data_IF_442402398212
#
_entry.id   IF_442402398212
#
_cell.length_a   1.000
_cell.length_b   1.000
_cell.length_c   1.000
_cell.angle_alpha   90.00
_cell.angle_beta   90.00
_cell.angle_gamma   90.00
#
_symmetry.space_group_name_H-M   'P 1'
#
loop_
_entity.id
_entity.type
_entity.pdbx_description
1 polymer ?
#
# COMPACT_ATOMS: atom_id res chain seq x y z
N UNK A 1 29.69 -38.81 -24.62
CA UNK A 1 30.11 -39.89 -22.85
C UNK A 1 30.06 -38.43 -22.25
N UNK A 2 30.00 -38.66 -21.14
CA UNK A 2 30.27 -38.18 -20.19
C UNK A 2 29.04 -37.80 -19.08
N UNK A 3 28.58 -38.17 -18.30
CA UNK A 3 27.51 -38.27 -16.97
C UNK A 3 26.93 -37.03 -16.51
N UNK A 4 25.48 -37.20 -16.24
CA UNK A 4 24.48 -36.65 -15.49
C UNK A 4 25.35 -35.96 -13.58
N UNK A 5 24.66 -35.38 -12.71
CA UNK A 5 24.40 -35.88 -11.80
C UNK A 5 22.99 -35.08 -11.08
N UNK A 6 22.55 -35.91 -10.79
CA UNK A 6 20.93 -35.19 -9.92
C UNK A 6 21.13 -35.10 -8.53
N UNK A 7 20.38 -33.86 -8.43
CA UNK A 7 20.45 -33.25 -6.87
C UNK A 7 19.04 -33.93 -6.45
N UNK A 8 19.02 -35.04 -5.34
CA UNK A 8 18.12 -35.54 -4.21
C UNK A 8 18.10 -34.99 -3.17
N UNK A 9 16.91 -33.77 -3.18
CA UNK A 9 17.15 -32.96 -1.78
C UNK A 9 15.72 -34.16 -0.80
N UNK A 10 16.44 -34.66 -0.01
CA UNK A 10 15.65 -35.48 1.43
C UNK A 10 15.52 -34.50 2.22
N UNK A 11 14.67 -34.38 2.83
CA UNK A 11 14.66 -33.19 3.68
C UNK A 11 12.96 -34.06 4.97
N UNK A 12 13.22 -34.50 6.04
CA UNK A 12 12.95 -35.66 6.51
C UNK A 12 11.94 -34.46 7.68
N UNK A 13 10.65 -35.56 7.38
CA UNK A 13 9.37 -35.38 8.34
C UNK A 13 10.13 -35.72 10.08
N UNK A 14 10.07 -34.98 10.77
CA UNK A 14 10.47 -34.89 12.19
C UNK A 14 9.00 -34.59 13.18
N UNK A 15 8.27 -35.66 13.11
CA UNK A 15 6.79 -35.44 14.36
C UNK A 15 7.12 -35.29 15.28
N UNK A 16 7.33 -34.16 16.00
CA UNK A 16 7.49 -34.43 18.04
C UNK A 16 5.82 -34.26 18.28
N UNK A 17 5.49 -35.34 18.73
CA UNK A 17 4.05 -35.16 19.52
C UNK A 17 4.57 -34.87 21.06
N UNK A 18 4.15 -33.37 21.39
CA UNK A 18 4.51 -32.98 22.88
C UNK A 18 2.92 -33.07 23.49
N UNK A 19 2.69 -33.48 24.83
CA UNK A 19 1.66 -33.95 25.45
C UNK A 19 1.55 -32.14 26.55
N UNK A 20 0.44 -31.27 25.87
CA UNK A 20 -0.43 -31.00 27.06
C UNK A 20 0.53 -30.29 28.47
N UNK A 21 0.59 -29.55 29.03
CA UNK A 21 0.42 -28.92 30.38
C UNK A 21 -0.58 -27.21 29.95
N UNK A 22 -1.96 -27.53 30.56
CA UNK A 22 -2.65 -26.36 30.56
C UNK A 22 -2.59 -25.24 31.03
N UNK A 23 -2.22 -24.07 30.33
CA UNK A 23 -2.57 -22.78 30.80
C UNK A 23 -3.65 -21.74 30.36
N UNK A 24 -4.52 -21.44 31.11
CA UNK A 24 -5.47 -20.56 30.47
C UNK A 24 -5.18 -19.50 30.18
N UNK A 25 -4.24 -18.89 28.70
CA UNK A 25 -4.70 -17.72 28.75
C UNK A 25 -6.04 -17.25 27.97
N UNK A 26 -6.29 -16.54 28.58
CA UNK A 26 -7.51 -15.93 27.93
C UNK A 26 -7.19 -14.82 26.78
N UNK A 27 -6.46 -15.28 25.90
CA UNK A 27 -6.38 -14.32 24.40
C UNK A 27 -7.36 -14.13 23.60
N UNK A 28 -7.94 -13.24 24.20
CA UNK A 28 -9.10 -12.32 23.46
C UNK A 28 -9.23 -12.73 21.92
N UNK A 29 -10.38 -13.75 21.77
CA UNK A 29 -10.57 -14.35 20.60
C UNK A 29 -11.13 -13.26 19.69
N UNK A 30 -9.39 -13.50 18.58
CA UNK A 30 -9.26 -12.63 17.59
C UNK A 30 -10.67 -11.93 16.93
N UNK A 31 -10.64 -10.83 17.13
CA UNK A 31 -11.23 -9.64 16.19
C UNK A 31 -11.06 -10.28 14.65
N UNK A 32 -12.17 -11.18 14.05
CA UNK A 32 -12.06 -11.62 12.97
C UNK A 32 -12.74 -10.53 12.24
N UNK A 33 -11.94 -9.31 11.73
CA UNK A 33 -12.48 -8.18 11.01
C UNK A 33 -11.94 -8.69 9.49
N UNK A 34 -13.11 -8.80 8.92
CA UNK A 34 -13.20 -9.16 7.79
C UNK A 34 -12.01 -8.07 6.45
N UNK A 35 -11.10 -8.22 6.02
CA UNK A 35 -10.07 -7.82 5.13
C UNK A 35 -10.31 -7.72 3.98
N UNK A 36 -10.32 -6.92 3.17
CA UNK A 36 -10.65 -7.01 1.45
C UNK A 36 -9.22 -6.11 0.87
N UNK A 37 -8.85 -6.66 -0.35
CA UNK A 37 -7.78 -5.79 -0.83
C UNK A 37 -8.37 -5.27 -2.21
N UNK A 38 -7.47 -4.20 -2.44
CA UNK A 38 -8.24 -3.46 -3.71
C UNK A 38 -7.33 -2.84 -4.60
N UNK A 39 -7.27 -2.87 -6.23
CA UNK A 39 -6.10 -2.12 -6.44
C UNK A 39 -6.21 -0.41 -6.79
N UNK A 40 -5.83 0.31 -6.71
CA UNK A 40 -6.02 1.73 -6.61
C UNK A 40 -5.04 2.32 -7.45
N UNK A 41 -5.11 3.33 -7.73
CA UNK A 41 -4.07 4.44 -8.00
C UNK A 41 -3.87 5.46 -6.95
N UNK A 42 -2.16 5.70 -6.63
CA UNK A 42 -2.21 7.13 -5.72
C UNK A 42 -1.53 8.11 -6.72
N UNK A 43 -2.20 9.43 -6.91
CA UNK A 43 -1.70 10.06 -7.44
C UNK A 43 -1.17 11.45 -6.85
N UNK A 44 0.34 12.09 -7.08
CA UNK A 44 0.54 13.17 -6.29
C UNK A 44 0.34 14.38 -7.19
N UNK A 45 -0.45 15.10 -6.83
CA UNK A 45 -1.15 16.53 -7.26
C UNK A 45 0.35 17.66 -7.75
N UNK A 46 0.14 17.87 -9.11
CA UNK A 46 1.34 18.24 -9.75
C UNK A 46 1.02 19.53 -10.65
N UNK A 47 1.61 21.08 -10.43
CA UNK A 47 1.42 22.55 -10.61
C UNK A 47 1.65 22.37 -12.24
N UNK A 48 2.78 21.45 -12.81
CA UNK A 48 2.85 21.16 -14.63
C UNK A 48 2.34 20.55 -14.63
N UNK A 49 1.67 20.82 -16.18
CA UNK A 49 1.22 19.88 -16.78
C UNK A 49 2.01 18.43 -17.39
N UNK A 50 3.20 18.63 -17.91
CA UNK A 50 4.19 18.10 -17.90
C UNK A 50 4.66 16.86 -17.21
N UNK A 51 4.29 17.04 -16.02
CA UNK A 51 4.39 15.84 -14.82
C UNK A 51 2.82 15.26 -14.80
N UNK A 52 2.53 15.48 -15.60
CA UNK A 52 0.78 14.56 -14.71
C UNK A 52 1.00 13.04 -15.06
N UNK A 53 1.54 12.78 -16.30
CA UNK A 53 1.48 11.16 -16.91
C UNK A 53 2.55 10.66 -15.99
N UNK A 54 3.32 11.38 -15.36
CA UNK A 54 4.71 10.78 -14.20
C UNK A 54 4.24 10.11 -12.72
N UNK A 55 2.98 11.48 -12.59
CA UNK A 55 2.42 11.35 -10.95
C UNK A 55 1.37 10.33 -10.53
N UNK A 56 1.23 9.16 -11.42
CA UNK A 56 -0.15 7.98 -11.13
C UNK A 56 1.19 7.02 -10.45
N UNK A 57 0.60 6.20 -9.06
CA UNK A 57 1.24 5.18 -8.99
C UNK A 57 0.44 4.07 -8.88
N UNK A 58 0.48 2.78 -9.07
CA UNK A 58 -0.87 1.79 -8.77
C UNK A 58 0.21 1.08 -7.33
N UNK A 59 -0.96 0.95 -6.96
CA UNK A 59 -1.27 0.27 -5.43
C UNK A 59 -2.00 -0.39 -4.67
N UNK A 60 -1.86 -1.57 -3.74
CA UNK A 60 -2.83 -2.39 -3.82
C UNK A 60 -3.33 -1.48 -2.15
N UNK A 61 -4.58 -1.67 -1.74
CA UNK A 61 -4.74 -1.26 -0.49
C UNK A 61 -5.83 -2.24 0.54
N UNK A 62 -5.68 -2.40 1.59
CA UNK A 62 -6.44 -3.11 2.27
C UNK A 62 -7.39 -2.34 2.45
N UNK A 63 -8.42 -2.53 2.94
CA UNK A 63 -9.39 -1.93 3.39
C UNK A 63 -10.15 -2.94 4.39
N UNK A 64 -10.36 -3.07 5.56
CA UNK A 64 -10.99 -3.61 7.24
C UNK A 64 -12.20 -2.90 7.77
N UNK A 65 -13.25 -3.82 7.81
CA UNK A 65 -14.04 -3.37 8.62
C UNK A 65 -14.28 -3.91 9.80
N UNK A 66 -13.99 -3.05 10.90
CA UNK A 66 -13.63 -3.77 12.15
C UNK A 66 -15.22 -3.85 12.90
N UNK A 67 -15.25 -4.94 14.21
CA UNK A 67 -16.34 -4.81 15.00
C UNK A 67 -17.03 -3.69 15.29
N UNK A 68 -15.92 -2.39 15.99
CA UNK A 68 -16.46 -1.77 16.46
C UNK A 68 -17.50 -0.80 15.56
N UNK A 69 -17.83 -0.69 13.91
CA UNK A 69 -18.17 -0.45 12.95
C UNK A 69 -17.20 0.75 12.65
N UNK A 70 -16.10 0.62 12.49
CA UNK A 70 -14.89 1.54 12.04
C UNK A 70 -14.34 0.88 10.65
N UNK A 71 -13.81 2.02 9.93
CA UNK A 71 -12.87 1.61 8.64
C UNK A 71 -11.65 1.85 9.08
N UNK A 72 -11.06 0.60 8.75
CA UNK A 72 -9.53 0.47 8.59
C UNK A 72 -8.81 0.82 6.98
N UNK A 73 -8.20 1.30 6.65
CA UNK A 73 -7.47 1.44 5.55
C UNK A 73 -5.90 1.39 5.53
N UNK A 74 -5.03 0.20 4.72
CA UNK A 74 -3.86 0.25 4.97
C UNK A 74 -3.34 0.12 3.95
N UNK A 75 -1.98 0.81 3.49
CA UNK A 75 -1.21 -0.16 2.54
C UNK A 75 -0.03 0.81 2.47
N UNK A 76 1.13 1.12 1.06
CA UNK A 76 2.53 1.22 1.61
C UNK A 76 2.69 2.15 0.28
N UNK A 77 3.11 3.19 0.70
CA UNK A 77 3.30 4.39 -0.25
C UNK A 77 4.50 3.65 -1.34
N UNK A 78 4.64 4.18 -2.49
CA UNK A 78 5.45 3.59 -3.63
C UNK A 78 6.77 4.05 -3.44
N UNK A 79 7.98 3.06 -3.91
CA UNK A 79 9.19 3.41 -3.57
C UNK A 79 9.61 4.23 -4.59
N UNK A 80 9.00 4.29 -5.86
CA UNK A 80 9.25 4.86 -6.87
C UNK A 80 8.58 6.64 -6.80
N UNK A 81 8.19 6.78 -5.33
CA UNK A 81 8.08 8.29 -4.14
C UNK A 81 8.26 8.74 -3.28
N UNK A 82 8.98 7.69 -2.55
CA UNK A 82 9.03 8.30 -1.14
C UNK A 82 10.67 7.48 -0.83
N UNK A 83 11.48 6.42 -1.72
CA UNK A 83 12.30 5.66 -1.59
C UNK A 83 12.56 4.62 -0.88
N UNK A 84 11.65 4.54 0.34
CA UNK A 84 11.15 3.70 1.43
C UNK A 84 10.16 2.91 1.07
N UNK A 85 9.90 1.77 1.53
CA UNK A 85 8.75 1.46 2.00
C UNK A 85 7.81 1.48 3.44
N UNK A 86 6.75 3.25 2.85
CA UNK A 86 6.64 3.58 4.06
C UNK A 86 5.12 3.13 4.19
N UNK A 87 4.56 2.57 5.33
CA UNK A 87 3.33 1.83 5.33
C UNK A 87 2.22 3.37 5.99
N UNK A 88 1.13 3.19 5.56
CA UNK A 88 0.32 3.83 5.98
C UNK A 88 -0.86 3.11 6.01
N UNK A 89 -1.56 3.86 7.34
CA UNK A 89 -2.31 3.20 8.45
C UNK A 89 -3.13 4.02 8.54
N UNK A 90 -4.56 4.09 8.52
CA UNK A 90 -5.72 5.41 8.93
C UNK A 90 -6.91 4.67 9.63
N UNK A 91 -7.37 4.99 9.97
CA UNK A 91 -8.79 4.72 10.77
C UNK A 91 -9.99 5.84 11.22
N UNK A 92 -10.95 5.87 10.66
CA UNK A 92 -12.13 6.10 11.10
C UNK A 92 -13.26 5.32 11.17
N UNK A 93 -14.62 6.33 11.11
CA UNK A 93 -15.74 5.81 11.28
C UNK A 93 -16.20 5.16 10.07
N UNK A 94 -17.32 3.92 9.74
CA UNK A 94 -17.39 3.03 8.86
C UNK A 94 -17.96 3.66 7.94
N UNK A 95 -18.27 4.61 7.87
CA UNK A 95 -18.47 5.04 6.48
C UNK A 95 -17.06 5.66 5.60
N UNK A 96 -15.74 5.78 6.21
CA UNK A 96 -14.87 5.97 5.87
C UNK A 96 -14.42 7.55 5.13
N UNK A 97 -15.34 8.31 5.59
CA UNK A 97 -15.43 10.02 5.16
C UNK A 97 -14.23 10.32 5.77
N UNK A 98 -13.95 10.34 6.70
CA UNK A 98 -12.49 10.95 7.54
C UNK A 98 -11.78 9.95 8.41
N UNK A 99 -10.78 9.55 8.07
CA UNK A 99 -9.83 8.37 8.22
C UNK A 99 -8.50 9.52 9.04
N UNK A 100 -8.05 9.30 10.29
CA UNK A 100 -6.79 9.37 10.89
C UNK A 100 -5.84 8.27 11.32
N UNK A 101 -4.74 9.05 10.83
CA UNK A 101 -3.93 7.88 11.54
C UNK A 101 -2.58 8.76 11.70
N UNK A 102 -1.00 7.24 12.36
CA UNK A 102 0.02 8.27 12.48
C UNK A 102 0.65 9.32 11.36
N UNK A 103 0.82 8.77 10.31
CA UNK A 103 1.09 9.28 8.79
C UNK A 103 0.61 10.74 8.50
N UNK A 104 -0.88 10.54 8.94
CA UNK A 104 -1.69 11.98 8.68
C UNK A 104 -3.11 11.92 8.53
N UNK A 105 -4.17 12.38 7.36
CA UNK A 105 -5.36 12.01 7.61
C UNK A 105 -5.92 12.20 6.18
N UNK A 106 -6.97 11.60 5.87
CA UNK A 106 -7.71 10.82 4.81
C UNK A 106 -9.17 11.37 4.81
N UNK A 107 -9.37 11.95 3.95
CA UNK A 107 -10.76 12.58 3.22
C UNK A 107 -11.25 12.21 2.32
N UNK A 108 -12.69 10.89 2.43
CA UNK A 108 -13.52 10.58 1.29
C UNK A 108 -14.21 10.69 0.82
N UNK A 109 -14.54 10.53 -0.60
CA UNK A 109 -16.04 11.12 -0.69
C UNK A 109 -17.10 9.74 -0.66
N UNK A 110 -16.76 8.79 0.12
CA UNK A 110 -17.21 7.43 0.02
C UNK A 110 -16.56 6.55 1.11
N UNK A 111 -17.33 5.40 1.48
CA UNK A 111 -16.42 4.16 1.96
C UNK A 111 -15.66 3.54 1.13
N UNK A 112 -13.79 3.67 1.77
CA UNK A 112 -12.53 3.00 0.74
C UNK A 112 -12.87 1.54 0.61
N UNK A 113 -12.60 1.35 -0.94
CA UNK A 113 -12.82 0.07 -1.78
C UNK A 113 -13.46 0.55 -2.46
N UNK A 114 -15.24 0.87 -2.34
CA UNK A 114 -15.94 1.12 -3.21
C UNK A 114 -15.30 1.61 -4.39
N UNK A 115 -16.34 1.34 -5.44
CA UNK A 115 -16.12 1.77 -6.90
C UNK A 115 -16.24 3.17 -7.12
N UNK A 116 -15.25 3.80 -7.42
CA UNK A 116 -14.96 5.32 -7.70
C UNK A 116 -14.58 6.04 -6.58
N UNK A 117 -14.78 5.67 -5.70
CA UNK A 117 -14.43 6.68 -4.34
C UNK A 117 -13.20 6.90 -4.52
N UNK A 118 -12.70 8.54 -4.18
CA UNK A 118 -11.91 9.55 -4.18
C UNK A 118 -11.18 9.96 -2.84
N UNK A 119 -10.19 9.32 -1.94
CA UNK A 119 -9.83 9.59 -1.26
C UNK A 119 -8.50 11.28 -1.40
N UNK A 120 -9.03 12.22 -0.68
CA UNK A 120 -7.61 13.01 -0.39
C UNK A 120 -6.69 12.78 0.74
N UNK A 121 -5.57 13.01 0.70
CA UNK A 121 -4.65 12.59 1.82
C UNK A 121 -3.56 13.39 2.28
N UNK A 122 -3.58 13.82 3.31
CA UNK A 122 -2.61 15.12 3.77
C UNK A 122 -2.32 14.17 4.47
N UNK A 123 -0.38 14.44 4.63
CA UNK A 123 0.25 13.45 5.75
C UNK A 123 1.25 14.53 6.62
N UNK A 124 1.69 13.71 7.24
CA UNK A 124 2.36 14.51 8.62
C UNK A 124 3.91 14.66 7.39
N UNK A 125 4.89 15.96 7.39
CA UNK A 125 6.07 15.71 7.14
C UNK A 125 6.63 14.60 6.91
N UNK A 126 6.87 14.02 5.75
CA UNK A 126 7.96 12.67 5.69
C UNK A 126 9.31 13.00 5.04
N UNK A 127 9.99 12.41 5.47
CA UNK A 127 11.59 12.38 4.62
C UNK A 127 11.33 11.44 3.29
N UNK A 128 11.70 11.79 2.29
CA UNK A 128 12.12 11.59 1.11
C UNK A 128 13.35 11.01 0.72
N UNK A 129 13.55 9.73 0.47
CA UNK A 129 15.16 9.48 -0.47
C UNK A 129 14.85 9.70 -1.79
N UNK A 130 15.45 10.82 -2.71
CA UNK A 130 15.44 11.17 -3.84
C UNK A 130 16.57 10.01 -4.42
N UNK A 131 17.58 9.51 -3.56
CA UNK A 131 18.82 8.56 -4.23
C UNK A 131 18.09 7.34 -3.88
N UNK A 132 17.15 7.14 -3.08
CA UNK A 132 16.74 5.56 -3.32
C UNK A 132 15.40 5.74 -4.28
N UNK A 133 14.64 6.33 -4.39
CA UNK A 133 13.80 6.99 -5.49
C UNK A 133 14.57 6.47 -7.04
N UNK A 134 15.13 7.29 -7.12
CA UNK A 134 16.68 6.60 -8.24
C UNK A 134 16.56 5.28 -8.40
N UNK A 135 17.11 4.91 -7.41
CA UNK A 135 17.90 3.57 -7.76
C UNK A 135 16.24 2.51 -8.27
N UNK A 136 15.17 3.01 -7.08
CA UNK A 136 13.66 1.82 -7.65
C UNK A 136 13.29 2.30 -8.88
N UNK A 137 13.66 3.61 -9.54
CA UNK A 137 13.17 3.86 -11.08
C UNK A 137 14.34 3.14 -12.03
N UNK A 138 15.27 3.16 -11.35
CA UNK A 138 16.56 2.12 -12.33
C UNK A 138 16.34 0.69 -12.29
N UNK A 139 16.15 0.41 -10.95
CA UNK A 139 15.93 -0.98 -11.06
C UNK A 139 14.61 -1.74 -11.93
N UNK A 140 13.40 -0.88 -11.74
CA UNK A 140 12.03 -1.25 -12.96
C UNK A 140 12.47 -1.26 -14.12
N UNK A 141 13.62 0.06 -14.55
CA UNK A 141 13.91 -0.11 -16.14
C UNK A 141 13.30 0.88 -16.73
N UNK A 142 12.76 1.98 -15.78
CA UNK A 142 12.49 3.65 -16.30
C UNK A 142 13.36 4.42 -17.10
N UNK A 143 13.01 5.08 -18.15
CA UNK A 143 13.59 5.77 -19.39
C UNK A 143 14.04 7.03 -18.41
N UNK A 144 15.17 7.44 -18.60
CA UNK A 144 15.73 9.24 -18.85
C UNK A 144 15.10 9.98 -18.19
N UNK A 145 13.98 9.94 -19.58
CA UNK A 145 13.21 11.02 -19.50
C UNK A 145 11.83 11.12 -18.05
N UNK A 146 11.55 9.42 -17.95
CA UNK A 146 10.37 9.21 -16.69
C UNK A 146 11.64 9.23 -15.06
N UNK A 147 12.57 8.60 -15.28
CA UNK A 147 13.35 9.02 -14.09
C UNK A 147 12.83 10.65 -13.34
N UNK A 148 13.66 11.12 -14.10
CA UNK A 148 13.79 13.06 -14.48
C UNK A 148 12.36 13.81 -13.74
N UNK A 149 11.60 13.01 -14.32
CA UNK A 149 10.10 13.21 -14.20
C UNK A 149 9.63 13.18 -13.02
N UNK A 150 9.82 11.74 -12.44
CA UNK A 150 9.32 11.27 -11.07
C UNK A 150 10.31 11.67 -9.84
N UNK A 151 11.62 12.16 -10.03
CA UNK A 151 12.01 12.82 -9.27
C UNK A 151 11.38 14.38 -8.87
N UNK A 152 11.36 14.95 -9.76
CA UNK A 152 10.30 16.09 -9.90
C UNK A 152 9.20 16.30 -8.94
N UNK A 153 8.68 14.92 -9.28
CA UNK A 153 7.40 14.75 -8.43
C UNK A 153 7.97 14.68 -6.88
N UNK A 154 8.57 13.39 -6.70
CA UNK A 154 8.83 12.92 -5.65
C UNK A 154 9.45 14.31 -4.77
N UNK A 155 10.54 15.12 -4.99
CA UNK A 155 10.93 16.38 -4.21
C UNK A 155 9.89 17.06 -4.39
N UNK A 156 8.98 17.82 -4.75
CA UNK A 156 7.70 18.37 -4.59
C UNK A 156 6.55 17.57 -3.64
N UNK A 157 6.40 16.40 -3.73
CA UNK A 157 5.83 15.73 -2.67
C UNK A 157 6.08 15.57 -1.52
N UNK A 158 7.92 15.75 -0.75
CA UNK A 158 8.26 15.74 0.09
C UNK A 158 8.27 17.29 1.07
N UNK A 159 8.38 18.21 0.14
CA UNK A 159 7.77 19.47 0.42
C UNK A 159 6.16 19.69 0.51
N UNK A 160 5.37 19.06 -0.05
CA UNK A 160 4.08 19.22 0.50
C UNK A 160 3.30 18.05 0.00
N UNK A 161 3.42 17.30 1.15
CA UNK A 161 2.84 15.47 1.26
C UNK A 161 1.66 15.36 1.06
N UNK A 162 0.97 15.92 -0.22
CA UNK A 162 -0.44 15.78 -0.67
C UNK A 162 -0.46 14.67 -1.61
N UNK A 163 -1.27 13.76 -1.55
CA UNK A 163 -2.19 12.51 -2.06
C UNK A 163 -3.58 12.33 -2.69
N UNK A 164 -3.38 11.78 -3.60
CA UNK A 164 -5.03 11.56 -3.94
C UNK A 164 -5.15 9.90 -4.28
N UNK A 165 -6.00 9.47 -3.75
CA UNK A 165 -5.56 8.25 -4.02
C UNK A 165 -7.77 7.77 -4.46
N UNK A 166 -7.31 6.82 -5.61
CA UNK A 166 -8.82 6.56 -6.83
C UNK A 166 -8.63 5.05 -6.57
N UNK A 167 -9.87 4.55 -6.09
CA UNK A 167 -10.67 3.50 -6.35
C UNK A 167 -11.40 2.82 -8.08
N UNK A 168 -10.67 2.61 -8.89
CA UNK A 168 -11.12 2.45 -10.14
C UNK A 168 -12.28 2.00 -10.17
N UNK A 169 -13.20 2.21 -10.99
CA UNK A 169 -14.28 1.60 -11.11
C UNK A 169 -14.52 0.55 -11.64
N UNK A 170 -14.95 -0.66 -11.31
CA UNK A 170 -15.07 -2.11 -12.02
C UNK A 170 -16.05 -2.16 -13.35
N UNK A 171 -15.01 -2.29 -14.00
CA UNK A 171 -16.19 -2.48 -15.30
C UNK A 171 -17.37 -3.87 -15.19
N UNK A 172 -18.11 -3.36 -15.48
CA UNK A 172 -19.35 -4.28 -15.69
C UNK A 172 -18.66 -5.70 -15.63
N UNK A 173 -18.84 -6.81 -14.81
CA UNK A 173 -18.94 -7.90 -15.25
C UNK A 173 -19.95 -8.39 -16.35
N UNK A 174 -19.46 -8.62 -17.51
CA UNK A 174 -20.56 -9.00 -18.54
C UNK A 174 -21.17 -10.02 -17.95
N UNK A 175 -22.11 -10.68 -18.14
CA UNK A 175 -23.10 -11.62 -17.56
C UNK A 175 -22.46 -12.97 -18.29
#
# INVERSE_FOLDING_TARGET
MTLARHAVCVVSILVMVGCSSSDDELLGSDEQAQTTSFEAVYSVPVDDPSLEAFADYPVRVAVQTLRSGRSRMHYALPRELVGATTKVDFVGPGDGARLTGRAGTASCDGPPGQDGVVCLERFAPLEVDLARVDRALVDRGASDEERAARLLVSERFGIDPIGVLRFPTRAPRRP
#
